data_IF_079417682604
#
_entry.id   IF_079417682604
#
_cell.length_a   1.000
_cell.length_b   1.000
_cell.length_c   1.000
_cell.angle_alpha   90.00
_cell.angle_beta   90.00
_cell.angle_gamma   90.00
#
_symmetry.space_group_name_H-M   'P 1'
#
loop_
_entity.id
_entity.type
_entity.pdbx_description
1 polymer ?
#
# COMPACT_ATOMS: atom_id res chain seq x y z
N UNK A 1 13.68 -7.85 0.62
CA UNK A 1 12.54 -9.36 1.20
C UNK A 1 12.61 -10.44 0.24
N UNK A 2 12.77 -11.67 0.83
CA UNK A 2 12.37 -12.63 -0.23
C UNK A 2 10.77 -13.07 -0.07
N UNK A 3 9.62 -12.89 -1.00
CA UNK A 3 8.09 -13.29 -1.24
C UNK A 3 7.87 -14.22 -1.68
N UNK A 4 7.40 -15.17 -0.88
CA UNK A 4 6.66 -16.45 -1.76
C UNK A 4 5.49 -16.04 -2.62
N UNK A 5 5.34 -15.99 -3.45
CA UNK A 5 4.37 -15.55 -4.76
C UNK A 5 3.03 -16.53 -4.27
N UNK A 6 2.65 -17.57 -3.89
CA UNK A 6 1.59 -18.28 -3.62
C UNK A 6 1.39 -17.43 -2.02
N UNK A 7 2.36 -17.99 -1.33
CA UNK A 7 1.20 -17.34 -0.37
C UNK A 7 0.95 -16.15 0.18
N UNK A 8 1.86 -14.27 -1.26
CA UNK A 8 1.62 -13.02 -1.17
C UNK A 8 0.09 -13.25 -1.90
N UNK A 9 -0.18 -13.62 -2.90
CA UNK A 9 -1.68 -13.92 -3.95
C UNK A 9 -2.47 -14.68 -2.90
N UNK A 10 -2.36 -15.47 -1.91
CA UNK A 10 -3.35 -15.83 -1.31
C UNK A 10 -3.46 -15.17 -0.05
N UNK A 11 -2.67 -14.60 0.66
CA UNK A 11 -2.94 -13.34 1.89
C UNK A 11 -3.27 -12.39 1.22
N UNK A 12 -3.35 -11.85 -0.13
CA UNK A 12 -4.00 -10.27 -0.45
C UNK A 12 -5.59 -11.18 -0.94
N UNK A 13 -5.90 -12.27 -1.78
CA UNK A 13 -7.03 -12.91 -1.97
C UNK A 13 -8.08 -13.34 -0.74
N UNK A 14 -7.46 -13.56 0.43
CA UNK A 14 -7.91 -13.73 1.84
C UNK A 14 -8.68 -12.29 2.22
N UNK A 15 -7.16 -11.55 2.51
CA UNK A 15 -7.52 -10.02 2.98
C UNK A 15 -9.07 -9.64 2.60
N UNK A 16 -8.85 -9.15 1.10
CA UNK A 16 -9.65 -8.91 0.36
C UNK A 16 -11.43 -9.18 0.41
N UNK A 17 -11.19 -10.85 0.34
CA UNK A 17 -12.72 -11.34 0.50
C UNK A 17 -13.66 -10.65 1.78
N UNK A 18 -12.10 -10.97 2.84
CA UNK A 18 -12.37 -10.58 4.53
C UNK A 18 -13.39 -9.55 4.45
N UNK A 19 -12.36 -8.24 3.99
CA UNK A 19 -12.85 -7.33 4.43
C UNK A 19 -14.19 -6.72 3.57
N UNK A 20 -14.79 -7.20 2.69
CA UNK A 20 -15.63 -6.72 1.87
C UNK A 20 -15.33 -4.97 1.39
N UNK A 21 -14.16 -4.73 0.74
CA UNK A 21 -13.68 -3.87 0.01
C UNK A 21 -15.06 -4.00 -1.31
N UNK A 22 -15.74 -2.57 -1.64
CA UNK A 22 -16.95 -3.13 -2.32
C UNK A 22 -15.99 -3.02 -3.80
N UNK A 23 -16.95 -3.74 -4.86
CA UNK A 23 -16.09 -3.55 -6.14
C UNK A 23 -16.31 -2.62 -7.21
N UNK A 24 -15.12 -1.89 -7.72
CA UNK A 24 -14.70 -1.29 -8.40
C UNK A 24 -13.42 -2.33 -9.72
N UNK A 25 -13.68 -3.35 -9.17
CA UNK A 25 -13.07 -4.92 -9.99
C UNK A 25 -13.86 -4.47 -11.77
N UNK A 26 -13.57 -4.31 -12.72
CA UNK A 26 -13.89 -4.13 -13.89
C UNK A 26 -14.69 -5.63 -14.30
N UNK A 27 -15.55 -5.83 -15.13
CA UNK A 27 -16.63 -7.09 -15.20
C UNK A 27 -15.70 -8.52 -15.95
N UNK A 28 -14.33 -8.47 -16.01
CA UNK A 28 -13.49 -9.41 -16.52
C UNK A 28 -12.73 -10.01 -15.12
N UNK A 29 -12.46 -9.51 -13.82
CA UNK A 29 -11.78 -9.94 -13.32
C UNK A 29 -12.23 -9.36 -11.58
N UNK A 30 -11.91 -10.35 -10.65
CA UNK A 30 -12.37 -9.51 -9.37
C UNK A 30 -11.16 -9.63 -8.51
N UNK A 31 -9.84 -9.57 -9.43
CA UNK A 31 -8.26 -9.46 -8.69
C UNK A 31 -7.34 -8.52 -9.23
N UNK A 32 -7.07 -8.20 -8.83
CA UNK A 32 -6.16 -7.23 -9.50
C UNK A 32 -4.72 -7.95 -10.49
N UNK A 33 -4.55 -9.20 -10.16
CA UNK A 33 -3.23 -9.55 -10.56
C UNK A 33 -3.53 -9.94 -12.15
N UNK A 34 -2.23 -9.92 -12.49
CA UNK A 34 -1.53 -10.73 -13.69
C UNK A 34 -0.16 -10.81 -13.51
N UNK A 35 -0.12 -12.15 -14.39
CA UNK A 35 1.06 -13.23 -13.94
C UNK A 35 1.40 -12.32 -15.37
N UNK A 36 2.99 -11.81 -15.29
CA UNK A 36 3.88 -11.42 -16.73
C UNK A 36 4.70 -12.90 -16.89
N UNK A 37 4.41 -13.36 -18.18
CA UNK A 37 5.15 -14.53 -18.95
C UNK A 37 5.98 -13.84 -20.06
N UNK A 38 7.59 -14.55 -20.51
CA UNK A 38 8.50 -14.24 -21.47
C UNK A 38 7.90 -14.79 -22.61
N UNK A 39 8.11 -13.98 -23.87
CA UNK A 39 8.17 -15.11 -24.90
C UNK A 39 8.04 -16.45 -25.00
N UNK A 40 9.05 -16.91 -24.05
CA UNK A 40 9.06 -18.96 -23.94
C UNK A 40 8.38 -18.86 -23.25
N UNK A 41 7.24 -18.68 -22.63
CA UNK A 41 6.34 -18.99 -21.97
C UNK A 41 6.72 -19.26 -19.98
N UNK A 42 7.73 -18.46 -19.49
CA UNK A 42 8.51 -18.75 -18.11
C UNK A 42 7.65 -17.66 -17.76
N UNK A 43 6.80 -17.53 -16.09
CA UNK A 43 6.50 -16.86 -15.62
C UNK A 43 7.99 -15.93 -15.07
N UNK A 44 7.69 -14.34 -14.93
CA UNK A 44 9.14 -13.79 -15.21
C UNK A 44 8.29 -12.56 -13.72
N UNK A 45 7.41 -12.65 -13.37
CA UNK A 45 6.75 -11.56 -12.51
C UNK A 45 5.10 -11.54 -12.39
N UNK A 46 5.10 -10.50 -11.98
CA UNK A 46 3.65 -10.31 -10.92
C UNK A 46 3.61 -8.97 -11.62
N UNK A 47 2.12 -8.38 -11.75
CA UNK A 47 1.94 -6.73 -11.81
C UNK A 47 0.52 -7.15 -11.39
N UNK A 48 0.41 -5.83 -10.33
CA UNK A 48 -1.27 -5.45 -9.68
C UNK A 48 -1.14 -4.27 -10.85
N UNK A 49 -2.32 -4.55 -11.41
CA UNK A 49 -3.08 -3.19 -12.38
C UNK A 49 -3.31 -2.15 -11.70
N UNK A 50 -3.50 -1.08 -12.25
CA UNK A 50 -3.71 0.61 -11.12
C UNK A 50 -4.77 0.17 -11.36
N UNK A 51 -5.52 -0.01 -10.11
CA UNK A 51 -7.09 0.26 -9.94
C UNK A 51 -7.66 1.00 -8.71
N UNK A 52 -8.75 1.80 -8.71
CA UNK A 52 -9.33 2.19 -7.39
C UNK A 52 -10.32 1.07 -6.76
N UNK A 53 -10.16 1.36 -5.45
CA UNK A 53 -10.84 0.39 -4.82
C UNK A 53 -11.38 0.74 -3.90
N UNK A 54 -13.28 0.67 -3.99
CA UNK A 54 -13.58 1.15 -3.06
C UNK A 54 -13.93 0.81 -1.67
N UNK A 55 -13.53 1.07 -0.13
CA UNK A 55 -14.15 0.29 0.98
C UNK A 55 -15.41 1.15 1.42
N UNK A 56 -15.67 0.22 2.41
CA UNK A 56 -17.21 0.62 3.02
C UNK A 56 -17.71 1.42 3.92
N UNK A 57 -16.45 2.02 4.10
CA UNK A 57 -16.44 3.16 4.55
C UNK A 57 -16.61 4.71 3.56
N UNK A 58 -16.70 3.84 2.59
CA UNK A 58 -16.72 4.99 1.42
C UNK A 58 -15.58 5.78 0.88
N UNK A 59 -14.08 5.52 1.72
CA UNK A 59 -13.14 5.95 1.33
C UNK A 59 -12.61 5.14 0.67
N UNK A 60 -11.62 5.22 -0.37
CA UNK A 60 -10.69 4.90 -1.94
C UNK A 60 -9.09 4.28 -1.31
N UNK A 61 -8.79 3.33 -1.80
CA UNK A 61 -7.63 3.25 -2.21
C UNK A 61 -6.98 3.18 -3.55
N UNK A 62 -6.39 3.83 -4.14
CA UNK A 62 -5.48 3.42 -5.27
C UNK A 62 -3.74 2.99 -5.00
N UNK A 63 -3.71 1.86 -5.75
CA UNK A 63 -2.65 0.77 -5.65
C UNK A 63 -2.55 0.69 -7.55
N UNK A 64 -0.87 0.14 -7.61
CA UNK A 64 -0.04 -0.23 -8.43
C UNK A 64 1.00 -0.48 -8.05
N UNK A 65 1.77 -2.10 -8.66
CA UNK A 65 2.44 -2.83 -7.86
C UNK A 65 3.03 -3.55 -8.99
N UNK A 66 4.29 -3.42 -9.53
CA UNK A 66 5.21 -4.48 -10.40
C UNK A 66 6.27 -4.60 -9.86
N UNK A 67 5.82 -6.12 -10.75
CA UNK A 67 7.14 -7.31 -9.60
C UNK A 67 8.19 -7.85 -10.85
N UNK A 68 9.32 -8.25 -10.60
CA UNK A 68 9.87 -9.26 -11.27
C UNK A 68 10.12 -10.34 -10.10
N UNK A 69 10.26 -11.75 -11.17
CA UNK A 69 10.42 -12.98 -10.53
C UNK A 69 12.21 -13.25 -10.59
N UNK A 70 12.76 -13.69 -9.61
CA UNK A 70 14.26 -14.06 -9.66
C UNK A 70 14.63 -14.99 -8.60
N UNK A 71 14.83 -15.99 -9.09
CA UNK A 71 15.34 -17.17 -8.72
C UNK A 71 14.12 -17.83 -7.27
N UNK A 72 12.60 -17.86 -7.82
CA UNK A 72 11.60 -18.07 -7.16
C UNK A 72 11.19 -17.12 -6.31
N UNK A 73 11.94 -15.90 -5.99
CA UNK A 73 10.99 -14.75 -5.38
C UNK A 73 10.67 -13.40 -5.71
N UNK A 74 10.04 -13.20 -5.32
CA UNK A 74 9.25 -11.32 -5.73
C UNK A 74 10.08 -10.44 -5.95
N UNK A 75 10.83 -9.75 -6.43
CA UNK A 75 10.88 -8.27 -6.34
C UNK A 75 10.37 -7.30 -6.62
N UNK A 76 9.93 -6.59 -6.19
CA UNK A 76 9.23 -4.77 -6.56
C UNK A 76 10.16 -4.20 -7.24
N UNK A 77 9.39 -3.28 -8.18
CA UNK A 77 10.21 -2.68 -9.12
C UNK A 77 9.78 -0.86 -9.07
N UNK A 78 8.41 -0.70 -9.05
CA UNK A 78 7.51 0.26 -8.74
C UNK A 78 6.22 0.05 -8.42
N UNK A 79 6.30 0.62 -7.33
CA UNK A 79 4.76 0.66 -6.48
C UNK A 79 4.14 2.34 -6.18
N UNK A 80 3.01 2.60 -6.24
CA UNK A 80 1.82 3.65 -5.81
C UNK A 80 0.52 2.79 -4.99
N UNK A 81 0.52 2.91 -3.70
CA UNK A 81 0.00 3.09 -2.78
C UNK A 81 -0.68 4.25 -2.35
N UNK A 82 -2.27 4.64 -2.25
CA UNK A 82 -2.53 6.01 -1.65
C UNK A 82 -3.77 5.41 -1.06
N UNK A 83 -3.99 6.12 -0.11
CA UNK A 83 -5.40 6.12 0.52
C UNK A 83 -5.83 7.45 0.95
N UNK A 84 -7.23 7.62 -0.32
CA UNK A 84 -7.61 8.71 0.02
C UNK A 84 -8.85 9.09 0.73
N UNK A 85 -9.36 9.33 1.44
CA UNK A 85 -10.60 9.55 2.41
C UNK A 85 -11.63 10.08 2.08
N UNK A 86 -12.77 9.81 1.92
CA UNK A 86 -14.13 10.41 0.77
C UNK A 86 -14.38 11.78 1.76
N UNK A 87 -14.02 12.44 2.90
CA UNK A 87 -14.15 13.75 3.35
C UNK A 87 -12.35 14.09 4.08
N UNK A 88 -12.08 14.37 3.51
CA UNK A 88 -10.72 14.71 4.74
C UNK A 88 -11.20 15.79 5.32
N UNK A 89 -12.23 16.41 5.50
CA UNK A 89 -12.43 17.18 6.49
C UNK A 89 -12.48 16.45 7.84
N UNK A 90 -12.07 17.41 8.81
CA UNK A 90 -11.94 17.00 10.17
C UNK A 90 -13.36 15.77 11.16
N UNK A 91 -14.25 15.82 10.15
CA UNK A 91 -15.63 14.96 10.60
C UNK A 91 -15.31 13.79 10.74
N UNK A 92 -14.56 13.23 9.54
CA UNK A 92 -14.23 11.90 9.75
C UNK A 92 -13.39 11.65 10.46
N UNK A 93 -12.53 12.21 10.65
CA UNK A 93 -10.95 12.16 11.28
C UNK A 93 -9.93 11.05 10.59
N UNK A 94 -9.90 11.10 9.30
CA UNK A 94 -8.98 9.95 8.50
C UNK A 94 -8.06 11.41 7.98
N UNK A 95 -7.04 11.13 7.43
CA UNK A 95 -5.78 11.80 6.99
C UNK A 95 -5.54 10.85 5.65
N UNK A 96 -4.96 11.48 4.44
CA UNK A 96 -4.65 10.78 3.32
C UNK A 96 -3.24 10.44 3.80
N UNK A 97 -2.62 9.45 2.78
CA UNK A 97 -1.31 8.88 3.20
C UNK A 97 -0.79 8.41 1.81
N UNK A 98 0.08 8.35 1.18
CA UNK A 98 0.65 7.40 0.10
C UNK A 98 1.93 7.15 -0.08
N UNK A 99 2.38 5.99 -0.06
CA UNK A 99 3.53 5.63 -0.09
C UNK A 99 4.00 5.31 -1.56
N UNK A 100 4.96 5.67 -2.29
CA UNK A 100 5.50 5.37 -3.55
C UNK A 100 7.51 5.36 -3.61
N UNK A 101 7.54 4.16 -4.68
CA UNK A 101 8.92 3.95 -5.10
C UNK A 101 8.76 4.77 -6.27
N UNK A 102 9.27 5.46 -6.80
CA UNK A 102 9.71 6.11 -8.13
C UNK A 102 11.05 6.88 -8.50
N UNK A 103 11.36 6.60 -9.83
CA UNK A 103 13.10 6.63 -10.28
C UNK A 103 13.85 8.15 -9.49
N UNK A 104 12.79 8.88 -9.39
CA UNK A 104 13.41 10.25 -9.32
C UNK A 104 13.35 10.42 -7.66
N UNK A 105 12.55 10.59 -6.84
CA UNK A 105 12.75 10.56 -5.15
C UNK A 105 12.98 9.26 -4.78
N UNK A 106 13.05 7.84 -5.17
CA UNK A 106 13.14 6.82 -4.67
C UNK A 106 12.09 6.41 -4.00
N UNK A 107 12.37 5.30 -2.73
CA UNK A 107 10.95 5.42 -1.98
C UNK A 107 10.93 6.37 -1.10
N UNK A 108 9.55 6.81 -0.84
CA UNK A 108 8.91 7.68 -0.20
C UNK A 108 7.67 7.88 0.24
N UNK A 109 7.09 8.08 1.46
CA UNK A 109 6.30 8.71 1.83
C UNK A 109 5.19 10.07 1.41
N UNK A 110 4.06 10.16 1.06
CA UNK A 110 3.40 11.39 1.11
C UNK A 110 2.25 11.88 1.45
N UNK A 111 2.38 12.84 2.18
CA UNK A 111 0.64 13.11 2.87
C UNK A 111 -0.17 14.10 1.71
N UNK A 112 -0.37 13.12 0.75
CA UNK A 112 -0.72 13.76 -0.96
C UNK A 112 -2.35 14.46 0.26
N UNK A 113 -1.81 16.11 -0.27
CA UNK A 113 -3.06 16.92 -0.22
C UNK A 113 -3.94 16.81 -1.46
N UNK A 114 -4.51 16.37 -1.69
CA UNK A 114 -5.55 16.55 -2.87
C UNK A 114 -6.68 18.40 -2.96
N UNK A 115 -6.00 18.79 -1.57
CA UNK A 115 -6.46 19.89 -1.46
C UNK A 115 -5.52 20.98 -0.53
N UNK A 116 -4.67 21.31 -0.79
CA UNK A 116 -3.55 22.27 -0.83
C UNK A 116 -3.20 23.02 0.89
N UNK A 117 -3.70 22.59 1.91
CA UNK A 117 -3.96 23.89 2.58
C UNK A 117 -4.18 22.93 3.98
N UNK A 118 -3.98 21.82 4.43
CA UNK A 118 -4.49 20.89 5.91
C UNK A 118 -3.14 20.18 6.67
N UNK A 119 -2.38 20.37 6.07
CA UNK A 119 -1.11 19.87 7.02
C UNK A 119 -0.47 20.89 7.92
N UNK A 120 0.15 20.54 8.86
CA UNK A 120 1.43 21.68 9.04
C UNK A 120 2.01 21.98 8.21
N UNK A 121 2.23 23.11 8.15
CA UNK A 121 3.10 23.99 7.14
C UNK A 121 4.50 23.43 7.56
N UNK A 122 4.76 22.54 8.37
CA UNK A 122 6.34 22.30 8.46
C UNK A 122 6.66 20.97 7.79
N UNK A 123 5.81 20.13 6.95
CA UNK A 123 5.90 19.01 6.37
C UNK A 123 6.60 19.10 5.49
N UNK A 124 7.58 18.56 4.59
CA UNK A 124 8.12 18.33 3.36
C UNK A 124 6.78 17.43 2.33
N UNK A 125 6.85 17.61 1.21
CA UNK A 125 5.72 16.95 0.21
C UNK A 125 6.28 15.46 -0.12
N UNK A 126 7.46 15.21 0.14
CA UNK A 126 8.05 13.91 -0.16
C UNK A 126 8.68 13.84 1.35
N UNK A 127 8.19 12.55 2.40
CA UNK A 127 8.65 12.30 3.46
C UNK A 127 9.44 11.15 3.25
N UNK A 128 11.28 11.36 3.59
CA UNK A 128 11.75 9.91 3.42
C UNK A 128 12.01 9.18 4.43
N UNK A 129 11.98 7.85 4.40
CA UNK A 129 12.33 6.75 5.73
C UNK A 129 13.42 7.25 6.12
N UNK A 130 13.63 6.82 7.35
CA UNK A 130 14.53 7.33 8.44
C UNK A 130 14.88 8.68 8.58
N UNK A 131 14.42 9.11 7.52
CA UNK A 131 14.90 11.38 7.76
C UNK A 131 13.62 11.69 8.37
N UNK A 132 12.43 11.42 7.51
CA UNK A 132 11.30 12.37 7.85
C UNK A 132 10.09 11.54 8.56
N UNK A 133 10.52 10.52 8.19
CA UNK A 133 9.21 9.25 8.65
C UNK A 133 10.02 8.38 9.25
N UNK A 134 9.31 8.05 10.45
CA UNK A 134 10.48 6.57 11.51
C UNK A 134 9.04 5.51 11.34
N UNK A 135 8.53 5.48 10.26
CA UNK A 135 7.59 3.89 9.91
C UNK A 135 8.68 3.25 8.82
N UNK A 136 9.10 2.03 9.10
CA UNK A 136 9.48 0.74 8.27
C UNK A 136 8.69 0.76 6.97
N UNK A 137 9.08 1.08 6.10
CA UNK A 137 7.97 1.45 4.27
C UNK A 137 9.26 0.33 3.03
N UNK A 138 11.08 -0.34 4.17
CA UNK A 138 11.13 -0.78 3.26
C UNK A 138 10.83 -2.03 3.04
N UNK A 139 10.69 -2.14 1.52
CA UNK A 139 10.09 -3.97 0.85
C UNK A 139 8.67 -3.45 1.27
N UNK A 140 8.53 -2.26 1.26
CA UNK A 140 6.60 -2.34 1.38
C UNK A 140 5.83 -2.75 -0.25
N UNK A 141 4.69 -3.55 -0.13
CA UNK A 141 4.42 -3.83 -0.69
C UNK A 141 2.84 -4.09 -0.64
N UNK A 142 1.78 -4.43 -1.69
CA UNK A 142 -0.03 -4.25 -1.61
C UNK A 142 -0.35 -4.54 -0.51
N UNK A 143 0.13 -6.02 -0.17
CA UNK A 143 -0.58 -6.65 1.30
C UNK A 143 -0.52 -5.75 2.04
N UNK A 144 0.86 -5.19 3.09
CA UNK A 144 1.17 -4.35 3.84
C UNK A 144 0.60 -3.05 3.98
N UNK A 145 0.57 -2.94 2.23
CA UNK A 145 -0.26 -1.62 2.17
C UNK A 145 -2.04 -1.50 2.71
N UNK A 146 -2.26 -3.07 2.46
CA UNK A 146 -3.72 -3.18 2.77
C UNK A 146 -4.23 -3.40 4.13
N UNK A 147 -3.05 -3.82 5.06
CA UNK A 147 -3.17 -4.12 6.64
C UNK A 147 -2.87 -2.64 7.26
N UNK A 148 -1.99 -1.81 6.66
CA UNK A 148 -1.46 -0.48 7.11
C UNK A 148 -3.24 0.13 6.91
N UNK A 149 -3.51 0.61 5.75
CA UNK A 149 -4.65 1.02 6.05
C UNK A 149 -5.88 0.69 6.35
N UNK A 150 -5.97 -0.97 6.67
CA UNK A 150 -7.28 -1.35 7.83
C UNK A 150 -7.34 -0.83 9.13
N UNK A 151 -5.81 -0.99 9.59
CA UNK A 151 -5.30 -0.74 10.92
C UNK A 151 -5.47 0.49 11.15
N UNK A 152 -5.09 1.75 10.42
CA UNK A 152 -5.39 3.32 10.44
C UNK A 152 -6.99 3.08 10.75
N UNK A 153 -7.56 2.65 9.37
CA UNK A 153 -9.21 2.96 9.68
C UNK A 153 -10.00 2.37 10.99
N UNK A 154 -9.44 1.55 11.69
CA UNK A 154 -9.66 0.72 12.92
C UNK A 154 -9.08 1.43 14.12
N UNK A 155 -8.01 2.62 13.93
CA UNK A 155 -7.21 3.79 14.74
C UNK A 155 -7.34 4.55 14.27
N UNK A 156 -8.28 5.48 14.26
CA UNK A 156 -8.53 6.93 13.18
C UNK A 156 -7.51 7.98 13.80
N UNK A 157 -7.06 7.78 15.25
CA UNK A 157 -6.32 8.70 16.12
C UNK A 157 -4.97 8.47 15.61
N UNK A 158 -4.51 7.31 15.05
CA UNK A 158 -3.34 7.13 14.98
C UNK A 158 -2.76 7.05 13.12
N UNK A 159 -1.88 8.57 13.34
CA UNK A 159 -1.54 8.57 11.62
C UNK A 159 -0.62 7.68 11.49
N UNK A 160 -0.22 6.95 10.57
CA UNK A 160 0.84 6.11 10.21
C UNK A 160 1.98 6.76 10.22
N UNK A 161 2.21 7.86 9.43
CA UNK A 161 3.54 8.96 9.06
C UNK A 161 3.82 9.84 10.62
N UNK A 162 2.74 9.30 11.47
CA UNK A 162 2.93 10.17 12.75
C UNK A 162 4.30 9.84 13.71
N UNK A 163 5.36 10.25 14.05
CA UNK A 163 6.43 9.98 15.05
C UNK A 163 6.17 9.04 16.11
N UNK A 164 4.78 9.51 16.61
CA UNK A 164 4.15 8.94 18.07
C UNK A 164 3.47 7.75 18.11
N UNK A 165 3.77 7.08 16.69
CA UNK A 165 2.52 6.29 16.21
C UNK A 165 3.80 5.21 15.44
N UNK A 166 4.76 5.83 15.17
CA UNK A 166 5.94 4.58 14.33
C UNK A 166 6.11 3.67 14.93
N UNK A 167 6.79 3.14 16.56
CA UNK A 167 6.66 1.89 17.28
C UNK A 167 5.31 0.89 16.93
N UNK A 168 4.33 1.75 16.82
CA UNK A 168 3.05 0.55 16.71
C UNK A 168 2.73 0.27 15.47
N UNK A 169 3.40 0.99 14.44
CA UNK A 169 3.04 0.61 13.19
C UNK A 169 4.39 -0.46 12.46
N UNK A 170 5.35 -0.22 13.10
CA UNK A 170 6.60 -0.92 12.58
C UNK A 170 6.38 -2.22 13.54
N UNK A 171 5.96 -2.42 14.65
CA UNK A 171 5.31 -3.73 15.29
C UNK A 171 4.49 -4.68 14.54
N UNK A 172 3.73 -4.11 14.06
CA UNK A 172 2.81 -4.43 12.98
C UNK A 172 3.32 -4.60 11.55
N UNK A 173 3.89 -3.77 10.99
CA UNK A 173 4.39 -4.41 9.59
C UNK A 173 6.08 -5.37 9.77
N UNK A 174 6.70 -5.82 10.58
CA UNK A 174 7.15 -7.02 10.92
C UNK A 174 6.62 -8.10 10.74
N UNK A 175 5.25 -8.27 11.65
CA UNK A 175 4.73 -9.48 11.90
C UNK A 175 4.11 -9.78 10.65
N UNK A 176 3.18 -8.39 9.58
CA UNK A 176 2.82 -8.64 8.18
C UNK A 176 3.78 -9.28 7.29
N UNK A 177 4.78 -8.60 7.19
CA UNK A 177 6.20 -9.25 6.76
C UNK A 177 6.59 -10.75 6.40
N UNK A 178 6.39 -11.11 8.20
CA UNK A 178 6.38 -12.46 8.47
C UNK A 178 5.12 -13.35 7.58
N UNK A 179 4.29 -12.77 7.37
CA UNK A 179 2.72 -13.59 7.39
C UNK A 179 3.02 -13.81 5.64
N UNK A 180 4.39 -13.19 4.70
CA UNK A 180 4.35 -13.34 3.31
C UNK A 180 5.60 -14.21 2.83
N UNK A 181 6.83 -13.64 4.15
CA UNK A 181 7.82 -14.36 4.02
C UNK A 181 7.70 -16.06 4.04
#
# INVERSE_FOLDING_TARGET
MAIDIRNYISKVRTFLNNNYLFDIFCEDSPYPFEIIIDNNGNVTGLEIKEKNLALKTGDLITFRETCTLKNSYIYIICHKYQFCPLNPDKENGFWYFRIDLDTKHGLHGNHDDGRGNYFRNDWPHHLIPGKDIDLDIFDFNFYLFLKLTATYISQKEKYPFEKAYSNYYNQKITKWKNEIT
#
